data_IF_325174359762
#
_entry.id   IF_325174359762
#
_cell.length_a   1.000
_cell.length_b   1.000
_cell.length_c   1.000
_cell.angle_alpha   90.00
_cell.angle_beta   90.00
_cell.angle_gamma   90.00
#
_symmetry.space_group_name_H-M   'P 1'
#
loop_
_entity.id
_entity.type
_entity.pdbx_description
1 polymer ?
#
# COMPACT_ATOMS: atom_id res chain seq x y z
N UNK A 1 51.47 -49.79 -10.19
CA UNK A 1 50.69 -49.22 -11.00
C UNK A 1 49.19 -48.75 -10.63
N UNK A 2 48.76 -47.65 -10.61
CA UNK A 2 47.30 -47.30 -9.69
C UNK A 2 46.25 -47.94 -11.09
N UNK A 3 45.03 -48.53 -10.49
CA UNK A 3 43.69 -48.92 -11.17
C UNK A 3 43.11 -47.85 -11.11
N UNK A 4 43.00 -47.33 -12.07
CA UNK A 4 41.96 -46.18 -13.23
C UNK A 4 40.52 -46.67 -12.42
N UNK A 5 39.81 -45.55 -11.34
CA UNK A 5 38.69 -44.63 -10.78
C UNK A 5 37.89 -44.51 -12.28
N UNK A 6 37.03 -45.15 -12.41
CA UNK A 6 36.28 -44.90 -13.86
C UNK A 6 34.29 -45.27 -13.66
N UNK A 7 34.15 -44.62 -12.17
CA UNK A 7 33.06 -44.33 -11.91
C UNK A 7 32.75 -43.08 -11.19
N UNK A 8 31.94 -42.13 -11.93
CA UNK A 8 31.26 -41.19 -11.34
C UNK A 8 29.49 -41.69 -11.37
N UNK A 9 29.57 -41.31 -10.29
CA UNK A 9 28.40 -41.52 -9.94
C UNK A 9 27.79 -40.45 -10.36
N UNK A 10 27.00 -40.52 -11.08
CA UNK A 10 26.14 -39.30 -11.50
C UNK A 10 24.81 -39.28 -10.45
N UNK A 11 24.36 -38.21 -9.67
CA UNK A 11 23.15 -38.22 -8.92
C UNK A 11 22.60 -37.74 -9.71
N UNK A 12 21.48 -38.28 -10.71
CA UNK A 12 20.34 -38.47 -11.43
C UNK A 12 19.17 -37.91 -10.12
N UNK A 13 18.76 -36.37 -10.08
CA UNK A 13 17.80 -35.90 -8.77
C UNK A 13 16.54 -36.79 -9.14
N UNK A 14 16.47 -37.54 -8.16
CA UNK A 14 15.01 -38.16 -8.34
C UNK A 14 13.88 -36.74 -8.07
N UNK A 15 13.03 -36.98 -8.98
CA UNK A 15 11.99 -36.23 -8.75
C UNK A 15 11.04 -35.91 -7.48
N UNK A 16 10.95 -37.19 -7.11
CA UNK A 16 10.55 -36.71 -5.66
C UNK A 16 11.43 -36.33 -4.57
N UNK A 17 12.31 -35.94 -4.69
CA UNK A 17 13.75 -35.82 -3.65
C UNK A 17 13.44 -34.05 -4.04
N UNK A 18 12.89 -33.33 -5.30
CA UNK A 18 13.28 -31.94 -5.88
C UNK A 18 11.82 -31.57 -5.26
N UNK A 19 10.79 -32.10 -5.25
CA UNK A 19 9.61 -31.91 -4.57
C UNK A 19 9.51 -31.41 -3.42
N UNK A 20 9.92 -32.67 -2.89
CA UNK A 20 10.06 -32.66 -1.33
C UNK A 20 10.98 -31.29 -0.75
N UNK A 21 11.95 -31.03 -1.40
CA UNK A 21 12.86 -29.66 -1.38
C UNK A 21 12.33 -28.51 -1.66
N UNK A 22 11.30 -28.41 -2.68
CA UNK A 22 10.63 -27.60 -2.84
C UNK A 22 9.34 -27.08 -1.93
N UNK A 23 8.57 -27.82 -1.37
CA UNK A 23 8.05 -27.99 -0.35
C UNK A 23 8.07 -27.41 0.62
N UNK A 24 9.83 -28.03 1.25
CA UNK A 24 10.58 -27.50 2.62
C UNK A 24 11.05 -25.51 2.21
N UNK A 25 11.12 -25.51 0.55
CA UNK A 25 11.72 -24.08 0.84
C UNK A 25 10.54 -23.39 0.89
N UNK A 26 9.36 -23.22 0.27
CA UNK A 26 7.80 -22.60 0.41
C UNK A 26 7.86 -22.63 2.12
N UNK A 27 7.52 -24.02 2.20
CA UNK A 27 7.10 -23.49 3.89
C UNK A 27 8.28 -22.71 4.88
N UNK A 28 9.32 -22.45 4.53
CA UNK A 28 10.07 -21.81 5.07
C UNK A 28 9.97 -20.64 4.55
N UNK A 29 10.19 -20.05 3.59
CA UNK A 29 9.57 -18.90 3.16
C UNK A 29 8.19 -18.40 3.55
N UNK A 30 7.20 -19.26 3.71
CA UNK A 30 5.72 -18.70 4.11
C UNK A 30 6.02 -18.62 5.76
N UNK A 31 6.83 -19.73 6.02
CA UNK A 31 6.73 -19.49 7.93
C UNK A 31 7.65 -18.33 7.91
N UNK A 32 8.82 -17.88 7.43
CA UNK A 32 9.41 -16.28 8.10
C UNK A 32 8.81 -15.27 7.59
N UNK A 33 7.42 -15.49 6.82
CA UNK A 33 6.97 -14.24 6.36
C UNK A 33 5.29 -14.34 6.77
N UNK A 34 5.10 -15.30 7.87
CA UNK A 34 4.14 -15.57 8.46
C UNK A 34 2.78 -14.26 8.53
N UNK A 35 3.28 -13.03 9.07
CA UNK A 35 2.11 -12.36 9.47
C UNK A 35 1.59 -11.46 8.04
N UNK A 36 2.69 -11.30 6.97
CA UNK A 36 2.67 -10.72 5.81
C UNK A 36 1.65 -11.47 5.21
N UNK A 37 1.61 -12.92 4.91
CA UNK A 37 0.55 -13.84 4.66
C UNK A 37 -0.92 -14.10 5.12
N UNK A 38 -0.66 -14.05 6.54
CA UNK A 38 -2.10 -14.06 7.68
C UNK A 38 -2.72 -12.40 7.05
N UNK A 39 -1.88 -11.63 6.98
CA UNK A 39 -2.76 -10.41 6.54
C UNK A 39 -2.70 -10.58 5.08
N UNK A 40 -2.46 -10.95 4.06
CA UNK A 40 -3.07 -11.29 2.40
C UNK A 40 -4.33 -12.05 2.84
N UNK A 41 -3.74 -13.11 3.35
CA UNK A 41 -5.41 -13.45 3.45
C UNK A 41 -6.29 -13.09 3.65
N UNK A 42 -6.26 -12.05 4.91
CA UNK A 42 -7.45 -11.81 5.89
C UNK A 42 -8.23 -10.58 4.78
N UNK A 43 -7.24 -10.12 3.88
CA UNK A 43 -7.35 -9.03 2.54
C UNK A 43 -8.13 -9.94 1.99
N UNK A 44 -7.68 -11.69 1.27
CA UNK A 44 -8.39 -12.12 0.03
C UNK A 44 -9.58 -12.84 0.73
N UNK A 45 -10.06 -12.71 2.36
CA UNK A 45 -10.66 -13.13 2.78
C UNK A 45 -11.91 -12.18 2.75
N UNK A 46 -11.89 -11.15 3.05
CA UNK A 46 -12.26 -9.66 3.15
C UNK A 46 -12.97 -9.59 1.80
N UNK A 47 -12.15 -9.50 0.52
CA UNK A 47 -12.38 -9.50 -0.97
C UNK A 47 -13.86 -10.50 -1.79
N UNK A 48 -13.09 -11.69 -0.86
CA UNK A 48 -14.04 -13.08 -0.79
C UNK A 48 -15.53 -12.49 -0.03
N UNK A 49 -15.53 -12.19 0.74
CA UNK A 49 -16.79 -11.95 1.77
C UNK A 49 -17.65 -11.02 0.91
N UNK A 50 -16.84 -9.77 0.11
CA UNK A 50 -17.81 -8.66 -0.42
C UNK A 50 -17.86 -9.06 -1.83
N UNK A 51 -18.20 -10.87 -2.38
CA UNK A 51 -18.01 -10.75 -3.79
C UNK A 51 -17.14 -10.11 -4.67
N UNK A 52 -16.94 -9.73 -4.42
CA UNK A 52 -15.32 -8.56 -5.03
C UNK A 52 -14.44 -9.86 -6.34
N UNK A 53 -14.29 -11.09 -5.61
CA UNK A 53 -13.54 -12.00 -6.41
C UNK A 53 -14.51 -12.35 -7.41
N UNK A 54 -15.54 -12.71 -7.19
CA UNK A 54 -16.71 -12.81 -8.03
C UNK A 54 -16.88 -11.86 -9.64
N UNK A 55 -16.97 -10.64 -8.79
CA UNK A 55 -16.72 -9.22 -9.78
C UNK A 55 -15.84 -9.51 -10.48
N UNK A 56 -14.63 -9.86 -9.66
CA UNK A 56 -13.15 -9.57 -11.01
C UNK A 56 -13.04 -11.41 -11.57
N UNK A 57 -13.33 -12.48 -11.46
CA UNK A 57 -13.88 -13.29 -12.16
C UNK A 57 -14.88 -12.95 -13.30
N UNK A 58 -16.20 -12.75 -12.76
CA UNK A 58 -17.13 -12.43 -14.12
C UNK A 58 -16.49 -10.74 -15.01
N UNK A 59 -15.88 -10.21 -14.63
CA UNK A 59 -15.11 -9.35 -15.77
C UNK A 59 -13.65 -9.54 -16.72
N UNK A 60 -13.16 -10.87 -16.16
CA UNK A 60 -12.38 -11.79 -16.80
C UNK A 60 -13.00 -12.82 -18.28
N UNK A 61 -13.84 -13.46 -17.48
CA UNK A 61 -14.76 -14.12 -18.58
C UNK A 61 -15.49 -13.38 -19.23
N UNK A 62 -15.96 -12.45 -19.21
CA UNK A 62 -17.25 -11.47 -20.08
C UNK A 62 -16.19 -10.12 -20.78
N UNK A 63 -14.70 -10.55 -20.45
CA UNK A 63 -13.29 -9.10 -21.14
C UNK A 63 -13.78 -8.70 -22.73
N UNK A 64 -14.37 -9.57 -23.40
CA UNK A 64 -14.66 -9.10 -24.75
C UNK A 64 -16.26 -8.52 -24.98
N UNK A 65 -16.98 -8.59 -24.15
CA UNK A 65 -18.55 -7.79 -24.28
C UNK A 65 -18.26 -6.70 -23.84
N UNK A 66 -17.69 -6.75 -22.43
CA UNK A 66 -17.65 -5.56 -21.06
C UNK A 66 -16.78 -4.46 -21.35
N UNK A 67 -15.31 -5.12 -22.24
CA UNK A 67 -13.89 -4.43 -22.76
C UNK A 67 -14.51 -3.39 -23.92
N UNK A 68 -15.56 -3.57 -24.56
CA UNK A 68 -15.47 -2.59 -25.37
C UNK A 68 -16.39 -1.35 -25.44
N UNK A 69 -17.48 -1.46 -24.24
CA UNK A 69 -18.25 -0.87 -23.64
C UNK A 69 -17.51 0.25 -22.58
N UNK A 70 -17.00 -0.72 -22.01
CA UNK A 70 -16.10 -0.10 -21.65
C UNK A 70 -14.84 1.05 -21.72
N UNK A 71 -13.80 0.47 -23.01
CA UNK A 71 -12.74 1.32 -23.67
C UNK A 71 -13.89 2.27 -23.96
N UNK A 72 -14.77 1.84 -24.47
CA UNK A 72 -15.75 3.75 -25.11
C UNK A 72 -16.45 4.51 -24.19
N UNK A 73 -16.90 4.20 -23.02
CA UNK A 73 -17.19 4.65 -21.93
C UNK A 73 -15.90 5.57 -21.03
N UNK A 74 -14.15 4.87 -20.99
CA UNK A 74 -13.16 5.32 -20.41
C UNK A 74 -12.96 6.10 -21.82
N UNK A 75 -13.05 6.42 -23.12
CA UNK A 75 -12.63 7.60 -23.50
C UNK A 75 -13.69 8.63 -24.06
N UNK A 76 -14.75 8.43 -23.06
CA UNK A 76 -15.05 10.04 -22.72
C UNK A 76 -14.01 11.23 -22.43
N UNK A 77 -14.35 12.22 -22.86
CA UNK A 77 -13.50 13.67 -22.37
C UNK A 77 -13.81 13.59 -21.03
N UNK A 78 -14.77 13.48 -20.35
CA UNK A 78 -15.35 13.67 -18.76
C UNK A 78 -14.20 12.34 -18.07
N UNK A 79 -13.81 11.51 -18.61
CA UNK A 79 -12.71 10.07 -18.38
C UNK A 79 -11.57 10.70 -18.46
N UNK A 80 -11.29 11.43 -19.84
CA UNK A 80 -9.48 11.66 -19.62
C UNK A 80 -8.83 12.35 -18.72
N UNK A 81 -10.15 13.55 -18.34
CA UNK A 81 -8.86 13.92 -16.93
C UNK A 81 -8.96 13.21 -16.02
N UNK A 82 -10.22 12.71 -15.81
CA UNK A 82 -10.15 11.67 -14.34
C UNK A 82 -9.30 10.53 -14.13
N UNK A 83 -8.61 9.96 -15.42
CA UNK A 83 -7.55 9.13 -16.04
C UNK A 83 -6.23 9.97 -15.39
N UNK A 84 -6.26 10.79 -16.32
CA UNK A 84 -4.78 11.46 -16.40
C UNK A 84 -4.83 12.13 -14.98
N UNK A 85 -5.48 12.40 -13.96
CA UNK A 85 -4.91 13.20 -12.47
C UNK A 85 -5.29 11.60 -11.70
N UNK A 86 -5.61 10.92 -12.07
CA UNK A 86 -5.25 9.41 -11.65
C UNK A 86 -4.04 8.98 -11.93
N UNK A 87 -3.66 8.48 -12.90
CA UNK A 87 -2.21 8.74 -13.14
C UNK A 87 -1.05 9.36 -12.66
N UNK A 88 -1.74 10.81 -12.41
CA UNK A 88 -0.93 11.66 -11.67
C UNK A 88 -0.85 11.53 -10.05
N UNK A 89 -1.76 10.81 -9.61
CA UNK A 89 -1.65 10.26 -7.99
C UNK A 89 -0.98 9.20 -7.88
N UNK A 90 -1.19 8.05 -8.72
CA UNK A 90 -0.26 7.09 -8.69
C UNK A 90 1.17 7.28 -8.86
N UNK A 91 1.76 7.81 -9.86
CA UNK A 91 3.21 8.50 -9.87
C UNK A 91 3.13 9.77 -8.92
N UNK A 92 2.81 10.31 -8.05
CA UNK A 92 2.69 10.83 -6.46
C UNK A 92 3.20 10.39 -5.97
N UNK A 93 2.33 8.83 -5.96
CA UNK A 93 2.73 8.26 -4.85
C UNK A 93 3.92 7.36 -4.76
N UNK A 94 4.53 7.27 -6.12
CA UNK A 94 5.45 6.31 -6.44
C UNK A 94 6.50 7.13 -6.25
N UNK A 95 6.38 8.20 -5.91
CA UNK A 95 7.62 9.37 -5.75
C UNK A 95 8.10 9.41 -4.36
N UNK A 96 6.84 8.90 -2.97
CA UNK A 96 7.48 9.02 -2.01
C UNK A 96 8.56 8.06 -1.43
N UNK A 97 9.23 8.24 -1.10
CA UNK A 97 9.29 7.12 -0.01
C UNK A 97 9.12 6.69 1.15
N UNK A 98 9.29 5.30 0.78
CA UNK A 98 8.81 4.36 1.46
C UNK A 98 8.58 4.25 2.73
N UNK A 99 9.28 5.01 3.80
CA UNK A 99 9.35 5.22 4.94
C UNK A 99 8.70 6.46 5.08
N UNK A 100 8.61 7.63 4.37
CA UNK A 100 7.61 8.73 5.06
C UNK A 100 6.45 8.48 4.54
N UNK A 101 6.11 7.50 3.40
CA UNK A 101 4.96 7.03 3.55
C UNK A 101 4.26 6.41 4.57
N UNK A 102 4.96 5.32 5.01
CA UNK A 102 4.93 4.63 6.44
C UNK A 102 4.64 5.80 7.43
N UNK A 103 5.78 6.32 7.57
CA UNK A 103 5.38 7.48 8.16
C UNK A 103 4.42 8.03 8.58
N UNK A 104 3.41 8.41 7.61
CA UNK A 104 2.06 9.32 7.32
C UNK A 104 1.09 8.84 7.86
N UNK A 105 1.39 7.18 7.17
CA UNK A 105 0.26 6.36 7.48
C UNK A 105 -0.16 5.73 9.22
N UNK A 106 1.10 5.80 9.67
CA UNK A 106 0.94 5.72 10.94
C UNK A 106 0.62 6.57 11.81
N UNK A 107 0.69 7.72 11.36
CA UNK A 107 0.03 9.02 11.81
C UNK A 107 -1.09 9.14 12.27
N UNK A 108 -1.65 8.89 10.63
CA UNK A 108 -2.85 8.63 10.34
C UNK A 108 -3.44 7.80 11.49
N UNK A 109 -3.16 6.41 11.53
CA UNK A 109 -3.62 5.52 12.23
C UNK A 109 -3.62 5.87 13.59
N UNK A 110 -2.54 6.45 14.36
CA UNK A 110 -2.61 6.91 15.22
C UNK A 110 -3.74 8.01 15.56
N UNK A 111 -3.92 8.69 14.77
CA UNK A 111 -5.33 10.00 15.19
C UNK A 111 -6.44 9.32 15.27
N UNK A 112 -6.54 8.45 14.09
CA UNK A 112 -8.26 7.64 13.83
C UNK A 112 -8.16 6.85 15.72
N UNK A 113 -7.38 6.35 16.37
CA UNK A 113 -7.30 5.87 17.36
C UNK A 113 -7.37 6.25 18.72
N UNK A 114 -6.76 7.98 18.13
CA UNK A 114 -7.04 8.90 19.62
C UNK A 114 -8.16 9.32 19.10
N UNK A 115 -9.14 9.49 18.10
CA UNK A 115 -10.50 9.99 17.98
C UNK A 115 -11.39 9.27 18.54
N UNK A 116 -11.12 7.89 18.11
CA UNK A 116 -12.27 7.03 18.86
C UNK A 116 -12.10 6.44 20.32
N UNK A 117 -11.57 7.11 20.72
CA UNK A 117 -11.35 6.80 22.48
C UNK A 117 -11.88 8.16 23.37
N UNK A 118 -11.01 9.39 22.57
CA UNK A 118 -11.82 10.93 22.83
C UNK A 118 -13.34 10.63 23.01
N UNK A 119 -13.74 9.99 21.71
CA UNK A 119 -15.03 10.11 21.46
C UNK A 119 -15.86 9.39 22.60
N UNK A 120 -15.50 8.07 23.15
CA UNK A 120 -15.82 7.46 24.36
C UNK A 120 -15.83 8.35 25.76
N UNK A 121 -14.88 8.33 25.63
CA UNK A 121 -14.80 9.19 27.08
C UNK A 121 -15.51 10.60 27.53
N UNK A 122 -16.38 11.60 27.03
CA UNK A 122 -17.09 12.07 27.47
C UNK A 122 -16.12 13.37 28.52
N UNK A 123 -15.14 13.05 28.48
CA UNK A 123 -14.09 14.37 29.59
C UNK A 123 -14.14 15.72 28.82
N UNK A 124 -15.01 16.45 30.05
CA UNK A 124 -15.15 18.03 29.16
C UNK A 124 -13.67 18.45 29.63
N UNK A 125 -13.29 18.80 28.54
CA UNK A 125 -11.82 19.45 28.40
C UNK A 125 -11.93 20.78 29.11
N UNK A 126 -10.95 20.96 30.52
CA UNK A 126 -11.03 22.24 30.66
C UNK A 126 -10.19 23.16 29.79
N UNK A 127 -10.34 24.63 29.84
CA UNK A 127 -9.49 25.51 29.31
C UNK A 127 -7.83 25.19 29.69
N UNK A 128 -7.65 24.77 30.58
CA UNK A 128 -6.34 24.52 31.19
C UNK A 128 -5.55 23.78 30.95
N UNK A 129 -6.37 22.33 30.03
CA UNK A 129 -6.00 21.20 30.14
C UNK A 129 -6.13 21.39 27.96
N UNK A 130 -6.45 22.00 27.69
CA UNK A 130 -6.47 22.32 25.81
C UNK A 130 -5.37 22.94 25.85
N UNK A 131 -4.67 24.58 26.77
CA UNK A 131 -3.73 25.12 26.28
C UNK A 131 -2.42 24.18 26.79
N UNK A 132 -2.46 22.93 27.86
CA UNK A 132 -1.26 22.57 28.09
C UNK A 132 -1.03 21.87 27.02
N UNK A 133 -2.27 20.70 26.34
CA UNK A 133 -2.06 20.03 25.17
C UNK A 133 -1.82 20.70 23.74
N UNK A 134 -1.98 22.08 23.68
CA UNK A 134 -1.41 22.68 22.17
C UNK A 134 0.31 23.05 22.60
N UNK A 135 0.37 22.70 23.68
CA UNK A 135 2.11 22.59 23.94
C UNK A 135 2.85 21.81 24.04
N UNK A 136 2.49 20.52 23.76
CA UNK A 136 2.61 19.09 23.83
C UNK A 136 3.93 19.00 22.86
N UNK A 137 5.07 18.37 23.07
CA UNK A 137 6.16 18.03 22.26
C UNK A 137 5.05 17.72 20.49
N UNK A 138 4.10 17.02 20.56
CA UNK A 138 3.41 15.78 19.66
C UNK A 138 2.79 17.02 18.86
N UNK A 139 1.81 18.32 19.95
CA UNK A 139 0.91 19.30 18.78
C UNK A 139 2.05 19.94 17.95
N UNK A 140 2.79 20.30 18.59
CA UNK A 140 4.15 21.07 17.99
C UNK A 140 4.88 21.17 16.67
N UNK A 141 5.51 19.46 16.81
CA UNK A 141 5.48 18.48 15.85
C UNK A 141 4.68 18.36 14.54
N UNK A 142 3.53 18.15 14.78
CA UNK A 142 2.41 18.54 13.89
C UNK A 142 2.49 19.28 13.20
N UNK A 143 1.83 20.52 14.21
CA UNK A 143 1.90 22.45 13.25
C UNK A 143 2.99 22.31 12.12
N UNK A 144 4.79 22.28 12.99
CA UNK A 144 5.82 22.73 12.33
C UNK A 144 5.75 21.74 11.10
N UNK A 145 5.21 20.36 10.88
CA UNK A 145 5.27 20.05 9.51
C UNK A 145 3.87 20.01 8.43
N UNK A 146 3.03 20.97 9.37
CA UNK A 146 1.83 21.59 8.58
C UNK A 146 2.14 22.87 8.23
N UNK A 147 2.99 23.74 9.16
CA UNK A 147 3.83 25.10 8.25
C UNK A 147 4.53 24.64 7.37
N UNK A 148 5.28 23.55 7.56
CA UNK A 148 6.48 23.06 5.91
C UNK A 148 5.81 23.07 5.01
N UNK A 149 4.94 21.84 4.81
CA UNK A 149 3.80 21.46 4.07
C UNK A 149 3.24 22.76 3.13
N UNK A 150 3.09 23.48 4.23
CA UNK A 150 1.73 25.18 3.29
C UNK A 150 3.16 25.67 2.69
N UNK A 151 4.11 25.91 3.24
CA UNK A 151 5.42 26.44 2.28
C UNK A 151 6.21 26.49 1.32
N UNK A 152 5.99 24.53 0.71
CA UNK A 152 6.53 23.72 0.14
C UNK A 152 5.40 24.24 -1.03
N UNK A 153 3.72 24.27 -0.88
CA UNK A 153 2.82 24.38 -1.92
C UNK A 153 2.81 25.34 -2.43
N UNK A 154 3.35 26.98 -1.32
CA UNK A 154 3.04 27.74 -1.75
C UNK A 154 4.30 28.34 -2.87
N UNK A 155 5.47 27.71 -2.97
CA UNK A 155 6.62 27.81 -3.39
C UNK A 155 6.26 27.42 -4.83
N UNK A 156 4.95 26.22 -5.20
CA UNK A 156 4.80 25.40 -6.56
C UNK A 156 3.62 26.64 -7.45
N UNK A 157 2.94 27.18 -6.19
CA UNK A 157 1.98 28.17 -6.89
C UNK A 157 2.39 29.73 -7.30
N UNK A 158 3.60 30.07 -6.46
CA UNK A 158 4.30 31.34 -7.50
C UNK A 158 5.23 30.77 -8.20
N UNK A 159 5.90 29.97 -8.29
CA UNK A 159 6.89 29.20 -9.16
C UNK A 159 5.47 29.01 -10.71
N UNK A 160 4.49 28.52 -10.33
CA UNK A 160 3.59 28.71 -11.26
C UNK A 160 3.30 29.92 -12.23
N UNK A 161 2.39 30.56 -11.06
CA UNK A 161 2.16 32.02 -11.53
C UNK A 161 2.97 32.75 -12.39
N UNK A 162 3.87 32.67 -12.29
CA UNK A 162 5.51 33.40 -12.96
C UNK A 162 5.56 33.09 -14.08
N UNK A 163 5.56 31.34 -14.64
CA UNK A 163 5.46 31.03 -16.09
C UNK A 163 4.14 31.17 -16.57
N UNK A 164 2.90 31.44 -16.66
CA UNK A 164 1.96 31.67 -16.87
C UNK A 164 1.97 32.91 -16.79
N UNK A 165 2.99 34.26 -16.98
CA UNK A 165 2.92 35.58 -17.42
C UNK A 165 3.82 35.91 -18.37
#
# INVERSE_FOLDING_TARGET
MAKAIRQIKQDVPNPAEEQAQAISDILKELTQNREAIMAAIGILKGLHEMRALEIVHGLIDQRTEVGAIAIQQLNQPAMHNTIKNGMGAVKFLGTLQPGQFETILEGVGRGLKRLSKTGQEGEKQTIWKMRRRLRSPEIRAAMTTMVDFLEGMGEVFLKNKQNNQ
#
